data_IF_927327163813
#
_entry.id   IF_927327163813
#
_cell.length_a   1.000
_cell.length_b   1.000
_cell.length_c   1.000
_cell.angle_alpha   90.00
_cell.angle_beta   90.00
_cell.angle_gamma   90.00
#
_symmetry.space_group_name_H-M   'P 1'
#
loop_
_entity.id
_entity.type
_entity.pdbx_description
1 polymer ?
#
# COMPACT_ATOMS: atom_id res chain seq x y z
N UNK A 1 -10.09 5.03 -1.68
CA UNK A 1 -9.02 5.69 -3.10
C UNK A 1 -8.77 3.70 -3.63
N UNK A 2 -8.61 3.42 -4.85
CA UNK A 2 -8.21 2.01 -5.05
C UNK A 2 -6.70 1.55 -4.97
N UNK A 3 -6.96 0.32 -5.27
CA UNK A 3 -5.36 -0.81 -4.98
C UNK A 3 -5.71 -0.98 -6.73
N UNK A 4 -4.81 -1.07 -7.51
CA UNK A 4 -4.30 -1.72 -8.49
C UNK A 4 -3.09 -2.65 -8.89
N UNK A 5 -3.78 -3.52 -9.37
CA UNK A 5 -2.28 -4.74 -9.13
C UNK A 5 -2.34 -5.00 -10.10
N UNK A 6 -0.79 -5.08 -11.28
CA UNK A 6 -0.98 -5.63 -12.48
C UNK A 6 -0.77 -6.90 -12.57
N UNK A 7 -0.25 -7.67 -13.61
CA UNK A 7 -0.35 -8.48 -14.29
C UNK A 7 1.23 -9.36 -13.34
N UNK A 8 0.91 -10.54 -13.11
CA UNK A 8 2.20 -11.79 -12.84
C UNK A 8 2.61 -11.09 -11.43
N UNK A 9 1.93 -10.45 -10.51
CA UNK A 9 2.45 -10.21 -9.43
C UNK A 9 2.20 -11.03 -8.35
N UNK A 10 3.81 -11.36 -7.89
CA UNK A 10 3.95 -12.48 -6.63
C UNK A 10 3.55 -11.40 -5.26
N UNK A 11 2.47 -12.07 -3.95
CA UNK A 11 2.52 -11.72 -2.75
C UNK A 11 2.82 -12.50 -1.72
N UNK A 12 3.78 -12.59 -1.62
CA UNK A 12 3.84 -13.39 -0.17
C UNK A 12 2.78 -13.15 1.67
N UNK A 13 3.34 -13.83 2.34
CA UNK A 13 2.57 -13.90 3.23
C UNK A 13 2.39 -12.69 4.17
N UNK A 14 1.69 -12.25 4.81
CA UNK A 14 1.25 -11.44 5.99
C UNK A 14 1.74 -9.87 5.43
N UNK A 15 1.94 -9.60 4.11
CA UNK A 15 1.62 -8.28 3.50
C UNK A 15 0.23 -7.64 3.51
N UNK A 16 0.48 -6.19 3.58
CA UNK A 16 -0.56 -5.47 4.01
C UNK A 16 -0.73 -4.52 3.18
N UNK A 17 -1.68 -3.80 1.70
CA UNK A 17 -1.79 -2.89 1.15
C UNK A 17 -2.87 -1.81 2.22
N UNK A 18 -2.73 -0.47 2.41
CA UNK A 18 -3.11 0.28 3.02
C UNK A 18 -3.27 1.27 2.34
N UNK A 19 -4.72 1.78 1.91
CA UNK A 19 -4.95 2.75 1.46
C UNK A 19 -5.49 3.89 2.23
N UNK A 20 -6.36 3.73 3.87
CA UNK A 20 -6.71 4.90 4.35
C UNK A 20 -5.72 5.37 5.66
N UNK A 21 -5.68 6.66 5.67
CA UNK A 21 -4.99 7.13 6.60
C UNK A 21 -5.54 8.48 7.35
N UNK A 22 -5.40 8.10 8.35
CA UNK A 22 -5.57 9.47 9.55
C UNK A 22 -4.89 10.78 9.23
N UNK A 23 -5.37 12.22 9.58
CA UNK A 23 -4.91 13.49 10.03
C UNK A 23 -3.85 12.99 11.29
N UNK A 24 -2.69 13.73 11.33
CA UNK A 24 -1.51 13.56 12.46
C UNK A 24 -2.08 14.76 13.42
N UNK A 25 -2.53 15.74 12.97
CA UNK A 25 -3.26 17.05 13.17
C UNK A 25 -4.66 16.17 14.45
N UNK A 26 -4.35 16.44 16.14
CA UNK A 26 -4.97 15.19 17.06
C UNK A 26 -6.87 15.91 17.14
N UNK A 27 -6.58 16.92 17.04
CA UNK A 27 -8.17 17.79 16.90
C UNK A 27 -9.43 17.02 15.82
N UNK A 28 -8.73 17.12 14.31
CA UNK A 28 -9.08 16.13 13.32
C UNK A 28 -9.03 14.97 13.33
N UNK A 29 -8.45 14.37 14.18
CA UNK A 29 -7.79 12.85 13.81
C UNK A 29 -8.98 12.65 15.40
N UNK A 30 -9.49 13.46 16.35
CA UNK A 30 -10.38 13.37 17.23
C UNK A 30 -11.81 13.02 16.41
N UNK A 31 -12.16 14.50 15.75
CA UNK A 31 -13.44 14.39 14.89
C UNK A 31 -13.48 13.13 13.92
N UNK A 32 -12.89 11.75 13.51
CA UNK A 32 -13.22 11.12 13.06
C UNK A 32 -12.44 11.20 11.69
N UNK A 33 -11.66 12.43 11.50
CA UNK A 33 -11.61 12.65 10.09
C UNK A 33 -10.35 11.33 9.50
N UNK A 34 -11.14 10.77 8.33
CA UNK A 34 -10.30 9.85 7.31
C UNK A 34 -9.69 10.24 5.96
N UNK A 35 -8.98 9.88 5.21
CA UNK A 35 -9.00 10.05 3.76
C UNK A 35 -8.27 9.22 3.10
N UNK A 36 -8.00 8.89 2.45
CA UNK A 36 -7.36 7.47 1.22
C UNK A 36 -7.29 7.85 0.38
N UNK A 37 -5.41 7.40 -0.07
CA UNK A 37 -4.70 7.27 -1.37
C UNK A 37 -4.61 6.40 -1.91
N UNK A 38 -4.63 6.15 -3.34
CA UNK A 38 -4.66 4.86 -3.76
C UNK A 38 -3.18 3.80 -4.26
N UNK A 39 -3.12 3.57 -4.00
CA UNK A 39 -2.05 2.22 -4.42
C UNK A 39 -1.63 1.78 -5.73
N UNK A 40 -0.72 1.40 -6.28
CA UNK A 40 -0.45 0.40 -7.89
C UNK A 40 0.63 -0.03 -7.60
N UNK A 41 0.49 -1.43 -7.82
CA UNK A 41 1.64 -2.12 -8.06
C UNK A 41 1.94 -2.62 -9.05
N UNK A 42 2.92 -2.48 -10.08
CA UNK A 42 2.65 -2.76 -11.67
C UNK A 42 3.75 -4.45 -11.88
N UNK A 43 3.71 -4.45 -13.13
CA UNK A 43 3.68 -6.10 -13.63
C UNK A 43 5.01 -6.59 -12.97
N UNK A 44 4.34 -7.89 -12.54
CA UNK A 44 5.91 -9.31 -12.25
C UNK A 44 6.59 -7.83 -11.04
N UNK A 45 5.92 -7.86 -10.34
CA UNK A 45 6.69 -7.39 -8.93
C UNK A 45 6.61 -8.50 -7.80
N UNK A 46 7.33 -8.90 -7.05
CA UNK A 46 7.37 -9.44 -5.82
C UNK A 46 7.64 -8.71 -4.65
N UNK A 47 6.07 -8.95 -3.44
CA UNK A 47 6.37 -8.30 -2.02
C UNK A 47 6.32 -9.21 -1.20
N UNK A 48 7.74 -9.25 -0.55
CA UNK A 48 8.50 -10.04 0.32
C UNK A 48 7.61 -10.65 1.69
N UNK A 49 7.69 -11.09 2.41
CA UNK A 49 6.75 -11.47 3.62
C UNK A 49 6.69 -10.35 4.68
N UNK A 50 5.48 -9.57 4.89
CA UNK A 50 5.39 -8.56 5.87
C UNK A 50 5.08 -7.84 5.05
N UNK A 51 5.38 -7.18 4.15
CA UNK A 51 6.02 -5.94 2.99
C UNK A 51 3.86 -5.46 4.11
N UNK A 52 5.01 -3.83 4.16
CA UNK A 52 3.48 -2.90 4.33
C UNK A 52 3.62 -1.62 2.95
N UNK A 53 2.44 -1.86 2.12
CA UNK A 53 2.49 -0.30 1.17
C UNK A 53 1.23 0.77 1.53
N UNK A 54 2.06 1.15 1.94
CA UNK A 54 1.48 2.80 2.61
C UNK A 54 0.25 3.60 1.30
N UNK A 55 -0.12 4.59 1.86
CA UNK A 55 -1.64 5.61 1.30
C UNK A 55 -0.11 5.65 -0.41
N UNK A 56 -0.86 5.83 -0.98
CA UNK A 56 -0.20 6.69 -2.26
C UNK A 56 0.90 6.52 -2.88
N UNK A 57 1.27 5.35 -2.83
CA UNK A 57 2.63 4.39 -2.68
C UNK A 57 2.06 3.89 -4.47
N UNK A 58 3.39 4.01 -5.33
CA UNK A 58 3.20 3.29 -6.61
C UNK A 58 4.59 2.30 -6.66
N UNK A 59 4.20 0.94 -6.64
CA UNK A 59 5.74 0.06 -7.01
C UNK A 59 5.58 -0.09 -8.57
N UNK A 60 6.93 0.18 -9.23
CA UNK A 60 7.11 -0.39 -10.09
C UNK A 60 7.26 -1.44 -10.77
N UNK A 61 6.96 -1.64 -12.09
CA UNK A 61 7.07 -3.29 -12.64
C UNK A 61 8.40 -3.91 -12.47
N UNK A 62 8.47 -5.26 -12.63
CA UNK A 62 9.49 -5.86 -12.24
C UNK A 62 10.71 -5.72 -10.59
N UNK A 63 9.54 -4.77 -9.93
CA UNK A 63 10.41 -4.37 -8.97
C UNK A 63 10.10 -6.06 -7.84
N UNK A 64 11.14 -6.00 -7.07
CA UNK A 64 11.14 -6.98 -5.57
C UNK A 64 11.66 -6.07 -4.06
N UNK A 65 10.13 -5.95 -3.55
CA UNK A 65 10.63 -5.56 -2.22
C UNK A 65 10.41 -6.56 -1.52
N UNK A 66 11.94 -6.26 -0.72
CA UNK A 66 12.46 -7.57 0.22
C UNK A 66 11.10 -6.97 1.59
N UNK A 67 11.42 -8.66 2.48
CA UNK A 67 10.77 -8.99 3.42
C UNK A 67 10.70 -7.97 4.71
N UNK A 68 9.42 -7.64 5.33
CA UNK A 68 9.82 -6.65 6.89
C UNK A 68 8.62 -5.52 6.08
#
# INVERSE_FOLDING_TARGET
ADIRIGDDVQIATNVQLVTAEHPVDPEARRAKWESARPIAIGDNAWLGAGVIVLPGVTIGANTVVGAG
#
